data_IF_508528852551
#
_entry.id   IF_508528852551
#
_cell.length_a   1.000
_cell.length_b   1.000
_cell.length_c   1.000
_cell.angle_alpha   90.00
_cell.angle_beta   90.00
_cell.angle_gamma   90.00
#
_symmetry.space_group_name_H-M   'P 1'
#
loop_
_entity.id
_entity.type
_entity.pdbx_description
1 polymer ?
#
# COMPACT_ATOMS: atom_id res chain seq x y z
N UNK A 1 -13.05 9.16 -2.60
CA UNK A 1 -12.06 9.27 -2.76
C UNK A 1 -10.88 10.44 -2.79
N UNK A 2 -11.05 11.49 -3.31
CA UNK A 2 -9.76 12.56 -3.23
C UNK A 2 -9.96 12.64 -1.32
N UNK A 3 -10.94 13.12 -0.93
CA UNK A 3 -10.68 13.33 0.79
C UNK A 3 -10.11 12.18 1.45
N UNK A 4 -10.28 10.46 1.27
CA UNK A 4 -9.06 10.05 1.92
C UNK A 4 -7.78 9.70 1.90
N UNK A 5 -7.53 10.37 0.67
CA UNK A 5 -6.35 10.56 0.36
C UNK A 5 -5.42 11.73 0.68
N UNK A 6 -6.19 12.97 0.81
CA UNK A 6 -5.77 14.25 1.23
C UNK A 6 -5.82 14.39 3.28
N UNK A 7 -7.07 13.56 3.77
CA UNK A 7 -6.89 12.69 4.76
C UNK A 7 -5.78 11.72 5.10
N UNK A 8 -5.34 10.83 4.22
CA UNK A 8 -4.19 9.76 5.11
C UNK A 8 -2.73 10.60 4.93
N UNK A 9 -2.74 11.59 3.24
CA UNK A 9 -1.71 12.37 3.52
C UNK A 9 -1.44 13.20 4.70
N UNK A 10 -2.33 13.50 5.17
CA UNK A 10 -2.08 14.89 6.02
C UNK A 10 -1.60 13.74 7.79
N UNK A 11 -2.47 12.68 7.98
CA UNK A 11 -1.88 12.07 8.90
C UNK A 11 -0.27 11.33 8.83
N UNK A 12 -0.31 10.88 7.50
CA UNK A 12 1.10 10.45 7.33
C UNK A 12 1.92 11.57 7.68
N UNK A 13 1.80 12.71 7.11
CA UNK A 13 3.05 13.71 6.88
C UNK A 13 3.22 14.65 7.86
N UNK A 14 1.60 14.92 8.85
CA UNK A 14 1.86 15.67 10.08
C UNK A 14 1.66 15.30 11.28
N UNK A 15 1.20 14.33 10.99
CA UNK A 15 0.58 13.50 12.98
C UNK A 15 1.65 12.06 12.89
N UNK A 16 2.07 11.45 12.10
CA UNK A 16 3.07 10.54 12.13
C UNK A 16 4.79 11.06 11.40
N UNK A 17 4.75 12.41 11.07
CA UNK A 17 6.29 12.86 10.62
C UNK A 17 7.03 11.66 9.30
N UNK A 18 6.25 10.97 8.78
CA UNK A 18 6.87 10.42 7.64
C UNK A 18 7.88 11.15 6.91
N UNK A 19 9.03 11.11 6.80
CA UNK A 19 10.33 11.71 6.00
C UNK A 19 9.99 12.04 4.35
N UNK A 20 9.49 11.39 4.01
CA UNK A 20 8.86 11.39 2.77
C UNK A 20 7.51 10.99 2.11
N UNK A 21 6.57 11.22 1.48
CA UNK A 21 5.73 10.84 0.66
C UNK A 21 6.84 10.82 -0.91
N UNK A 22 5.87 9.80 -1.88
CA UNK A 22 6.66 9.47 -3.40
C UNK A 22 5.48 8.92 -4.06
N UNK A 23 5.59 9.79 -5.30
CA UNK A 23 4.86 8.67 -6.48
C UNK A 23 5.58 8.71 -7.68
N UNK A 24 5.54 7.54 -7.89
CA UNK A 24 6.40 6.89 -9.41
C UNK A 24 5.30 6.84 -10.61
N UNK A 25 4.23 6.38 -10.11
CA UNK A 25 3.14 6.66 -11.57
C UNK A 25 2.83 5.06 -11.23
N UNK A 26 3.18 4.29 -11.37
CA UNK A 26 3.02 3.09 -11.52
C UNK A 26 3.34 2.20 -10.11
N UNK A 27 2.29 1.12 -10.16
CA UNK A 27 1.86 0.43 -8.87
C UNK A 27 3.04 -0.27 -8.61
N UNK A 28 3.41 -1.15 -9.71
CA UNK A 28 4.21 -2.57 -9.39
C UNK A 28 5.97 -1.83 -9.41
N UNK A 29 6.12 -0.60 -9.87
CA UNK A 29 7.37 0.36 -9.52
C UNK A 29 7.23 0.51 -8.07
N UNK A 30 6.23 1.13 -7.78
CA UNK A 30 6.42 1.14 -5.92
C UNK A 30 6.48 0.24 -5.35
N UNK A 31 5.38 -0.96 -5.49
CA UNK A 31 6.14 -2.13 -5.04
C UNK A 31 7.36 -2.56 -5.02
N UNK A 32 7.85 -2.99 -6.24
CA UNK A 32 9.39 -3.17 -6.14
C UNK A 32 9.70 -1.92 -5.31
N UNK A 33 9.54 -0.91 -4.90
CA UNK A 33 10.51 0.41 -4.55
C UNK A 33 10.81 -0.24 -3.05
N UNK A 34 10.12 -0.88 -2.16
CA UNK A 34 9.54 -1.62 -0.77
C UNK A 34 10.61 -2.90 -1.00
N UNK A 35 10.09 -3.41 -2.31
CA UNK A 35 10.62 -4.78 -2.13
C UNK A 35 12.42 -4.43 -2.01
N UNK A 36 13.02 -3.68 -2.81
CA UNK A 36 14.25 -3.36 -2.84
C UNK A 36 14.76 -2.38 -1.54
N UNK A 37 14.00 -2.55 -0.64
CA UNK A 37 14.38 -1.39 0.87
C UNK A 37 14.72 0.39 0.28
N UNK A 38 14.34 0.72 -0.57
CA UNK A 38 14.21 2.13 -0.93
C UNK A 38 12.96 3.18 -0.34
N UNK A 39 11.75 2.24 -0.16
CA UNK A 39 10.51 2.49 0.69
C UNK A 39 10.20 1.80 1.62
N UNK A 40 9.63 2.41 2.57
CA UNK A 40 9.24 1.66 3.75
C UNK A 40 8.13 0.82 3.87
N UNK A 41 7.08 1.46 3.02
CA UNK A 41 5.90 1.55 2.77
C UNK A 41 5.20 1.96 1.41
N UNK A 42 4.33 1.35 0.94
CA UNK A 42 2.47 1.62 0.02
C UNK A 42 1.74 1.26 -0.15
N UNK A 43 0.58 2.11 -0.65
CA UNK A 43 -0.76 2.02 0.03
C UNK A 43 -1.50 2.55 -1.09
N UNK A 44 -2.22 1.98 -2.31
CA UNK A 44 -2.94 2.60 -3.19
C UNK A 44 -4.71 1.55 -3.57
N UNK A 45 -5.34 2.07 -4.13
CA UNK A 45 -6.55 1.59 -3.93
C UNK A 45 -7.02 2.06 -5.91
N UNK A 46 -7.94 1.53 -5.99
CA UNK A 46 -8.61 1.07 -7.21
C UNK A 46 -8.00 0.63 -8.93
N UNK A 47 -6.75 0.03 -8.17
CA UNK A 47 -5.87 -0.78 -8.67
C UNK A 47 -6.45 -2.09 -9.48
N UNK A 48 -5.99 -2.67 -10.44
CA UNK A 48 -6.24 -3.86 -11.34
C UNK A 48 -5.54 -4.97 -10.81
N UNK A 49 -5.88 -6.43 -11.10
CA UNK A 49 -5.35 -7.18 -10.76
C UNK A 49 -3.59 -7.57 -11.33
N UNK A 50 -3.70 -7.30 -13.01
CA UNK A 50 -2.45 -6.98 -12.98
C UNK A 50 -1.61 -5.86 -12.82
N UNK A 51 -1.75 -5.35 -12.16
CA UNK A 51 -0.90 -3.69 -11.90
C UNK A 51 0.11 -4.63 -10.42
N UNK A 52 -0.51 -5.34 -9.95
CA UNK A 52 -0.02 -5.96 -8.50
C UNK A 52 0.47 -7.41 -8.39
N UNK A 53 0.02 -7.98 -9.39
CA UNK A 53 0.11 -9.66 -9.06
C UNK A 53 1.73 -10.10 -9.47
N UNK A 54 2.59 -9.77 -10.48
CA UNK A 54 3.93 -9.89 -10.71
C UNK A 54 4.85 -9.38 -9.46
N UNK A 55 4.33 -8.20 -8.67
CA UNK A 55 5.07 -6.99 -7.88
C UNK A 55 4.97 -7.80 -6.30
N UNK A 56 3.96 -8.52 -6.36
CA UNK A 56 3.41 -8.88 -4.60
C UNK A 56 4.18 -9.92 -4.76
N UNK A 57 4.62 -10.98 -5.80
CA UNK A 57 5.62 -12.06 -5.70
C UNK A 57 6.96 -11.76 -5.35
N UNK A 58 7.22 -10.87 -6.11
CA UNK A 58 8.84 -9.73 -6.16
C UNK A 58 8.46 -9.52 -4.48
N UNK A 59 8.01 -9.08 -4.00
CA UNK A 59 7.79 -8.15 -2.40
C UNK A 59 7.78 -9.83 -1.50
N UNK A 60 6.62 -10.18 -1.81
CA UNK A 60 6.60 -11.49 -0.98
C UNK A 60 8.30 -12.08 -0.57
N UNK A 61 9.13 -12.57 -2.33
CA UNK A 61 10.64 -13.42 -2.31
C UNK A 61 11.47 -12.48 -1.17
N UNK A 62 11.64 -11.13 -1.43
CA UNK A 62 12.07 -10.30 -0.67
C UNK A 62 11.78 -10.12 0.59
N UNK A 63 11.01 -10.87 1.56
CA UNK A 63 10.13 -10.64 2.80
C UNK A 63 10.02 -9.56 3.49
N UNK A 64 9.33 -9.16 2.37
CA UNK A 64 8.15 -7.80 2.32
C UNK A 64 6.59 -8.79 2.64
N UNK A 65 5.89 -7.31 3.49
CA UNK A 65 4.70 -7.78 4.16
C UNK A 65 3.13 -7.56 2.84
N UNK A 66 2.55 -7.91 2.84
CA UNK A 66 1.57 -7.47 2.12
C UNK A 66 -0.19 -8.19 2.09
N UNK A 67 -0.91 -6.85 2.48
CA UNK A 67 -2.29 -6.81 3.17
C UNK A 67 -3.01 -6.16 2.58
N UNK A 68 -4.54 -6.29 2.55
CA UNK A 68 -5.32 -5.27 2.41
C UNK A 68 -5.71 -3.87 3.11
N UNK A 69 -5.39 -2.61 2.86
CA UNK A 69 -5.66 -1.07 3.82
C UNK A 69 -6.12 -1.43 5.35
N UNK A 70 -7.40 -2.15 4.83
CA UNK A 70 -8.45 -2.48 5.94
C UNK A 70 -8.13 -3.64 7.14
N UNK A 71 -6.64 -4.09 6.85
CA UNK A 71 -5.89 -5.18 7.79
C UNK A 71 -6.73 -6.77 7.51
N UNK A 72 -7.41 -6.66 6.58
CA UNK A 72 -7.64 -8.27 5.72
C UNK A 72 -6.21 -8.71 5.04
N UNK A 73 -6.39 -10.05 4.96
CA UNK A 73 -5.62 -10.81 4.11
C UNK A 73 -5.12 -10.25 2.56
N UNK A 74 -4.65 -10.04 2.26
CA UNK A 74 -4.38 -9.68 0.51
C UNK A 74 -5.18 -9.94 -0.49
N UNK A 75 -5.89 -9.88 -0.98
CA UNK A 75 -6.76 -10.30 -2.14
C UNK A 75 -6.89 -9.33 -3.46
N UNK A 76 -5.83 -10.16 -4.72
CA UNK A 76 -5.10 -9.26 -5.73
C UNK A 76 -6.58 -8.55 -6.71
N UNK A 77 -7.94 -9.26 -6.30
CA UNK A 77 -8.93 -8.46 -6.59
C UNK A 77 -9.64 -7.56 -6.37
N UNK A 78 -9.40 -7.23 -4.63
CA UNK A 78 -9.85 -5.85 -3.95
C UNK A 78 -9.49 -4.84 -4.41
N UNK A 79 -8.83 -4.79 -5.54
CA UNK A 79 -8.36 -3.52 -5.66
C UNK A 79 -8.34 -2.37 -4.91
N UNK A 80 -7.32 -2.66 -3.73
CA UNK A 80 -6.83 -2.10 -2.57
C UNK A 80 -5.36 -3.04 -2.18
N UNK A 81 -4.45 -2.15 -2.08
CA UNK A 81 -2.85 -3.12 -1.31
C UNK A 81 -2.26 -1.88 -0.39
N UNK A 82 -1.93 -2.39 0.76
CA UNK A 82 -1.00 -1.79 1.30
C UNK A 82 0.15 -3.15 1.88
N UNK A 83 1.36 -2.32 1.58
CA UNK A 83 2.55 -3.49 1.74
C UNK A 83 3.70 -2.74 2.22
N UNK A 84 4.39 -2.83 3.30
CA UNK A 84 5.72 -2.58 3.55
C UNK A 84 6.18 -3.87 4.10
N UNK A 85 8.27 -3.19 4.66
CA UNK A 85 9.04 -3.88 4.53
C UNK A 85 9.05 -4.42 5.68
N UNK A 86 7.68 -4.64 6.83
CA UNK A 86 7.72 -5.73 7.50
C UNK A 86 6.12 -5.33 8.14
N UNK A 87 5.82 -6.64 8.46
CA UNK A 87 3.95 -6.80 9.02
C UNK A 87 3.95 -5.64 10.11
N UNK A 88 4.51 -4.97 11.00
CA UNK A 88 4.49 -4.17 12.23
C UNK A 88 4.23 -2.54 11.80
N UNK A 89 4.95 -2.30 10.88
CA UNK A 89 4.46 -1.03 9.52
C UNK A 89 3.36 -1.08 9.07
N UNK A 90 3.33 -2.42 8.62
CA UNK A 90 2.04 -2.41 7.77
C UNK A 90 0.30 -2.44 8.46
N UNK A 91 0.96 -3.45 9.46
CA UNK A 91 -0.05 -3.25 10.45
C UNK A 91 -0.54 -1.87 11.42
N UNK A 92 0.56 -0.92 11.57
CA UNK A 92 0.50 0.29 12.05
C UNK A 92 0.00 1.20 10.78
N UNK A 93 0.17 1.09 10.08
CA UNK A 93 -0.14 1.81 8.75
C UNK A 93 -1.90 1.76 8.80
N UNK A 94 -2.24 0.25 8.51
CA UNK A 94 -3.95 0.04 8.39
C UNK A 94 -4.83 0.68 9.41
N UNK A 95 -4.18 0.97 10.83
CA UNK A 95 -4.73 1.66 11.68
C UNK A 95 -5.25 2.95 12.07
N UNK A 96 -4.03 3.65 11.24
CA UNK A 96 -4.26 5.26 11.07
C UNK A 96 -4.80 5.66 9.41
N UNK A 97 -4.24 4.93 8.89
CA UNK A 97 -5.16 5.09 7.52
C UNK A 97 -6.64 5.72 7.26
N UNK A 98 -6.74 6.68 6.36
CA UNK A 98 -8.36 6.42 6.17
C UNK A 98 -8.38 5.58 4.81
N UNK A 99 -9.09 4.58 5.15
CA UNK A 99 -9.76 3.59 4.23
C UNK A 99 -10.71 4.08 2.28
N UNK A 100 -10.26 4.00 2.05
CA UNK A 100 -11.16 4.03 0.55
C UNK A 100 -11.85 2.66 0.01
N UNK A 101 -13.14 2.63 -0.01
CA UNK A 101 -13.48 1.31 -0.33
C UNK A 101 -13.37 1.40 -2.41
N UNK A 102 -13.36 0.16 -2.66
CA UNK A 102 -13.47 -0.13 -4.53
C UNK A 102 -14.59 -1.37 -4.58
N UNK A 103 -14.95 -1.60 -5.34
CA UNK A 103 -15.77 -3.25 -5.79
C UNK A 103 -14.93 -3.75 -6.15
N UNK A 104 -14.62 -4.98 -6.25
CA UNK A 104 -13.55 -6.00 -6.46
C UNK A 104 -14.08 -6.71 -7.81
N UNK A 105 -13.19 -6.41 -8.74
CA UNK A 105 -13.55 -7.05 -9.82
C UNK A 105 -13.79 -8.32 -9.92
N UNK A 106 -14.87 -8.68 -10.71
CA UNK A 106 -15.85 -9.62 -10.96
C UNK A 106 -17.23 -9.55 -10.58
#
# INVERSE_FOLDING_TARGET
>A
MLNSYTSSYKTLMVEQNCHGHRCFGSAAINIVMVAQGSCDAMVEYGLHAWDIAAAAVILSEAGGFLIDPTGKPFNVMSRKILCASTEELAISLSNILTHADFEPEG
#
